data_IF_132977988982
#
_entry.id   IF_132977988982
#
_cell.length_a   1.000
_cell.length_b   1.000
_cell.length_c   1.000
_cell.angle_alpha   90.00
_cell.angle_beta   90.00
_cell.angle_gamma   90.00
#
_symmetry.space_group_name_H-M   'P 1'
#
loop_
_entity.id
_entity.type
_entity.pdbx_description
1 polymer ?
#
# COMPACT_ATOMS: atom_id res chain seq x y z
N UNK A 1 -18.63 42.63 -19.65
CA UNK A 1 -18.82 41.62 -19.41
C UNK A 1 -17.92 41.34 -17.77
N UNK A 2 -18.74 41.93 -16.72
CA UNK A 2 -18.31 42.20 -15.45
C UNK A 2 -17.13 41.31 -14.70
N UNK A 3 -16.22 41.63 -14.25
CA UNK A 3 -15.34 40.83 -13.79
C UNK A 3 -15.12 40.35 -12.57
N UNK A 4 -16.56 40.47 -11.65
CA UNK A 4 -17.09 39.81 -10.82
C UNK A 4 -17.94 38.41 -11.21
N UNK A 5 -18.23 38.32 -12.64
CA UNK A 5 -18.67 36.77 -13.09
C UNK A 5 -17.48 35.76 -13.07
N UNK A 6 -16.12 36.45 -13.50
CA UNK A 6 -15.10 35.56 -13.63
C UNK A 6 -14.69 35.10 -12.57
N UNK A 7 -14.75 35.93 -11.20
CA UNK A 7 -14.39 35.59 -9.75
C UNK A 7 -15.32 34.60 -9.44
N UNK A 8 -16.42 34.59 -9.45
CA UNK A 8 -17.40 33.47 -9.19
C UNK A 8 -17.51 32.38 -9.77
N UNK A 9 -17.23 32.16 -11.21
CA UNK A 9 -16.74 30.98 -11.97
C UNK A 9 -15.20 30.12 -11.46
N UNK A 10 -14.58 30.92 -10.73
CA UNK A 10 -12.94 30.43 -10.55
C UNK A 10 -13.28 29.53 -8.90
N UNK A 11 -14.31 30.39 -8.08
CA UNK A 11 -14.47 29.56 -7.03
C UNK A 11 -15.32 28.80 -6.33
N UNK A 12 -16.40 28.53 -7.50
CA UNK A 12 -17.13 27.66 -7.41
C UNK A 12 -15.94 26.25 -8.27
N UNK A 13 -15.43 26.29 -9.26
CA UNK A 13 -14.17 25.42 -9.83
C UNK A 13 -13.35 24.89 -8.72
N UNK A 14 -13.36 25.45 -7.86
CA UNK A 14 -11.74 25.17 -6.85
C UNK A 14 -12.79 24.68 -5.61
N UNK A 15 -13.50 24.86 -5.22
CA UNK A 15 -14.93 24.33 -4.12
C UNK A 15 -14.88 22.56 -4.48
N UNK A 16 -15.68 22.46 -5.95
CA UNK A 16 -16.01 21.43 -6.65
C UNK A 16 -15.23 20.65 -6.43
N UNK A 17 -13.81 20.67 -6.81
CA UNK A 17 -12.48 20.02 -7.10
C UNK A 17 -11.89 20.21 -5.52
N UNK A 18 -11.78 20.65 -4.71
CA UNK A 18 -11.53 20.12 -2.97
C UNK A 18 -12.69 19.26 -2.29
N UNK A 19 -14.01 19.13 -2.67
CA UNK A 19 -14.71 18.10 -1.95
C UNK A 19 -14.59 17.00 -2.73
N UNK A 20 -14.57 16.92 -4.14
CA UNK A 20 -14.34 15.24 -4.87
C UNK A 20 -13.01 14.77 -4.41
N UNK A 21 -12.38 15.61 -4.17
CA UNK A 21 -10.81 14.55 -3.56
C UNK A 21 -10.90 14.35 -2.41
N UNK A 22 -11.71 15.47 -1.41
CA UNK A 22 -12.09 14.81 -0.25
C UNK A 22 -12.84 13.50 -0.32
N UNK A 23 -14.58 13.20 -1.18
CA UNK A 23 -15.07 12.59 -1.26
C UNK A 23 -14.29 11.10 -2.01
N UNK A 24 -13.01 11.74 -2.56
CA UNK A 24 -12.32 9.89 -3.01
C UNK A 24 -11.47 9.48 -1.78
N UNK A 25 -11.18 10.98 -1.51
CA UNK A 25 -10.45 10.11 0.27
C UNK A 25 -10.71 9.34 0.76
N UNK A 26 -12.12 9.38 1.57
CA UNK A 26 -12.93 8.84 2.05
C UNK A 26 -13.24 7.48 2.02
N UNK A 27 -13.51 7.19 0.57
CA UNK A 27 -13.48 6.17 -0.03
C UNK A 27 -12.61 5.07 -0.39
N UNK A 28 -11.09 5.70 0.16
CA UNK A 28 -9.89 4.72 0.07
C UNK A 28 -9.11 4.88 1.36
N UNK A 29 -8.79 3.62 1.33
CA UNK A 29 -7.61 3.15 2.43
C UNK A 29 -6.15 3.17 1.86
N UNK A 30 -5.00 3.01 2.59
CA UNK A 30 -3.63 2.76 2.28
C UNK A 30 -3.82 1.63 3.57
N UNK A 31 -3.57 0.24 3.58
CA UNK A 31 -3.16 -0.71 4.46
C UNK A 31 -1.34 -1.23 4.13
N UNK A 32 -0.89 -1.92 4.88
CA UNK A 32 0.47 -2.60 4.71
C UNK A 32 0.98 -3.09 5.82
N UNK A 33 1.59 -3.91 5.37
CA UNK A 33 2.55 -4.43 6.31
C UNK A 33 3.80 -4.09 6.31
N UNK A 34 4.88 -3.73 7.40
CA UNK A 34 6.37 -3.51 7.55
C UNK A 34 7.14 -3.86 8.06
N UNK A 35 8.01 -4.60 7.50
CA UNK A 35 9.67 -5.20 8.43
C UNK A 35 10.25 -4.27 8.91
N UNK A 36 10.34 -4.27 10.19
CA UNK A 36 11.82 -3.68 11.01
C UNK A 36 13.39 -4.77 11.00
N UNK A 37 14.21 -3.80 11.53
CA UNK A 37 15.11 -5.05 11.61
C UNK A 37 16.09 -5.09 10.96
N UNK A 38 16.50 -6.04 10.47
CA UNK A 38 17.72 -6.28 9.40
C UNK A 38 17.38 -6.54 8.50
N UNK A 39 17.07 -5.78 7.40
CA UNK A 39 17.00 -5.50 5.77
C UNK A 39 17.85 -6.20 4.43
N UNK A 40 17.60 -6.72 3.58
CA UNK A 40 18.89 -6.91 3.27
C UNK A 40 19.37 -5.77 2.16
N UNK A 41 20.17 -5.53 1.97
CA UNK A 41 21.06 -4.29 1.28
C UNK A 41 20.88 -3.34 2.21
N UNK A 42 19.82 -3.04 3.27
CA UNK A 42 19.53 -1.74 3.92
C UNK A 42 20.13 -1.47 4.99
N UNK A 43 20.32 -2.47 5.60
CA UNK A 43 20.67 -3.22 7.12
C UNK A 43 19.50 -3.02 8.14
N UNK A 44 20.28 -2.36 9.22
CA UNK A 44 18.88 -2.35 10.68
C UNK A 44 18.19 -1.09 10.72
N UNK A 45 17.16 -1.04 10.45
CA UNK A 45 16.15 -0.19 10.17
C UNK A 45 14.88 -0.31 11.55
N UNK A 46 14.67 1.25 12.28
CA UNK A 46 13.46 1.36 12.94
C UNK A 46 11.91 1.26 12.19
N UNK A 47 12.10 1.72 11.37
CA UNK A 47 10.89 2.23 10.68
C UNK A 47 11.37 1.55 9.33
N UNK A 48 9.98 0.61 8.94
CA UNK A 48 10.51 -0.84 7.95
C UNK A 48 10.00 0.32 6.13
N UNK A 49 10.84 -0.33 5.87
CA UNK A 49 10.81 0.66 4.42
C UNK A 49 9.05 0.51 3.51
N UNK A 50 8.12 -0.01 3.70
CA UNK A 50 7.17 -0.25 3.15
C UNK A 50 6.48 1.21 4.38
N UNK A 51 6.94 1.13 5.32
CA UNK A 51 5.88 2.29 6.21
C UNK A 51 6.21 3.13 5.44
N UNK A 52 6.96 3.82 5.51
CA UNK A 52 7.93 5.15 4.54
C UNK A 52 7.00 5.18 3.27
N UNK A 53 6.95 4.78 2.58
CA UNK A 53 5.83 4.38 1.06
C UNK A 53 4.63 4.79 1.45
N UNK A 54 3.52 3.47 2.71
CA UNK A 54 2.55 3.68 3.04
C UNK A 54 2.22 5.47 2.97
N UNK A 55 3.33 5.94 4.33
CA UNK A 55 2.81 6.94 4.79
C UNK A 55 2.83 8.40 3.78
N UNK A 56 3.67 8.41 2.78
CA UNK A 56 3.73 8.90 1.49
C UNK A 56 2.19 9.02 0.51
N UNK A 57 1.71 7.64 0.47
CA UNK A 57 0.23 7.92 -0.62
C UNK A 57 -0.54 8.29 0.18
N UNK A 58 -0.41 7.65 1.37
CA UNK A 58 -1.73 8.66 2.58
C UNK A 58 -1.64 9.86 2.39
N UNK A 59 -0.29 10.62 2.88
CA UNK A 59 -0.21 12.25 2.63
C UNK A 59 -0.78 12.57 1.41
N UNK A 60 -0.42 12.13 0.44
CA UNK A 60 -0.72 12.57 -1.15
C UNK A 60 -2.02 12.35 -1.69
N UNK A 61 -3.22 10.98 -1.08
CA UNK A 61 -4.01 11.00 -1.23
C UNK A 61 -5.50 11.36 -0.29
N UNK A 62 -4.60 11.80 0.79
CA UNK A 62 -5.88 12.04 2.33
C UNK A 62 -6.54 10.95 2.76
N UNK A 63 -6.08 9.42 1.67
CA UNK A 63 -6.78 8.40 2.79
C UNK A 63 -6.07 7.67 4.04
N UNK A 64 -7.24 7.01 4.85
CA UNK A 64 -6.89 6.39 6.04
C UNK A 64 -5.73 5.69 5.86
N UNK A 65 -4.68 5.36 7.09
CA UNK A 65 -3.78 4.58 7.15
C UNK A 65 -4.16 3.53 8.06
N UNK A 66 -3.37 2.15 7.72
CA UNK A 66 -3.83 1.14 9.03
C UNK A 66 -2.79 0.30 8.79
N UNK A 67 -1.82 0.10 9.24
CA UNK A 67 -0.65 -0.91 9.54
C UNK A 67 -1.28 -2.73 10.08
N UNK A 68 -1.19 -3.40 9.00
CA UNK A 68 -1.09 -5.05 9.67
C UNK A 68 -0.08 -5.23 10.21
N UNK A 69 -0.59 -5.63 11.82
CA UNK A 69 0.51 -6.22 12.70
C UNK A 69 0.84 -7.56 12.87
N UNK A 70 1.38 -8.58 12.80
CA UNK A 70 1.56 -9.95 13.20
C UNK A 70 1.75 -9.95 14.66
N UNK A 71 0.48 -11.24 14.33
CA UNK A 71 0.19 -11.79 16.18
C UNK A 71 2.14 -12.01 16.84
N UNK A 72 2.52 -12.80 15.77
CA UNK A 72 3.38 -13.59 16.17
C UNK A 72 4.54 -12.33 15.31
N UNK A 73 5.81 -11.85 16.07
CA UNK A 73 6.55 -11.27 15.12
C UNK A 73 7.37 -11.93 14.08
N UNK A 74 8.04 -11.40 13.26
CA UNK A 74 9.18 -11.90 12.42
C UNK A 74 10.41 -11.92 13.09
N UNK A 75 11.43 -12.87 12.79
CA UNK A 75 12.33 -12.54 13.39
C UNK A 75 13.09 -11.01 13.04
N UNK A 76 13.96 -10.61 13.76
CA UNK A 76 14.76 -9.40 13.38
C UNK A 76 15.74 -9.65 12.29
N UNK A 77 16.84 -10.73 12.55
CA UNK A 77 17.42 -11.26 11.72
C UNK A 77 16.93 -11.65 10.42
N UNK A 78 17.66 -10.89 9.22
CA UNK A 78 17.06 -11.47 8.07
C UNK A 78 16.93 -12.69 7.56
N UNK A 79 18.23 -13.48 7.43
CA UNK A 79 18.00 -14.81 7.48
C UNK A 79 17.59 -15.65 7.69
N UNK A 80 16.84 -15.42 9.62
CA UNK A 80 15.65 -16.11 10.33
C UNK A 80 14.40 -15.79 9.29
N UNK A 81 13.97 -13.94 9.46
CA UNK A 81 12.73 -13.82 8.92
C UNK A 81 12.28 -14.32 7.12
N UNK A 82 13.42 -14.20 6.17
CA UNK A 82 13.33 -14.94 5.08
C UNK A 82 13.00 -16.40 5.08
N UNK A 83 13.34 -17.26 6.05
CA UNK A 83 13.44 -18.16 6.13
C UNK A 83 12.00 -19.13 7.10
N UNK A 84 11.46 -18.16 7.75
CA UNK A 84 10.08 -18.31 8.26
C UNK A 84 9.42 -18.10 7.07
N UNK A 85 9.69 -16.75 6.34
CA UNK A 85 8.62 -16.26 5.15
C UNK A 85 8.15 -17.51 3.82
N UNK A 86 9.31 -18.18 3.50
CA UNK A 86 9.47 -19.01 2.61
C UNK A 86 8.93 -20.70 2.50
N UNK A 87 8.45 -20.49 4.48
CA UNK A 87 8.11 -21.76 4.86
C UNK A 87 6.62 -21.59 4.78
N UNK A 88 5.96 -20.07 5.04
CA UNK A 88 5.11 -19.53 5.13
C UNK A 88 4.04 -19.64 3.96
N UNK A 89 4.78 -19.22 2.76
CA UNK A 89 4.84 -18.95 1.44
C UNK A 89 4.43 -20.42 0.89
N UNK A 90 5.13 -21.43 1.01
CA UNK A 90 5.74 -23.01 0.29
C UNK A 90 4.63 -23.91 0.89
N UNK A 91 3.88 -23.15 2.13
CA UNK A 91 2.22 -24.19 3.23
C UNK A 91 1.13 -23.23 2.91
N UNK A 92 1.35 -22.09 2.02
CA UNK A 92 -0.21 -21.29 1.98
C UNK A 92 -0.27 -20.91 3.49
N UNK A 93 0.12 -20.39 4.35
CA UNK A 93 -0.03 -20.47 5.78
C UNK A 93 -0.67 -18.97 5.98
N UNK A 94 -1.42 -18.83 7.62
CA UNK A 94 -2.22 -17.63 7.63
C UNK A 94 -1.68 -17.20 8.70
N UNK A 95 -0.53 -16.87 8.60
CA UNK A 95 -0.24 -16.33 9.85
C UNK A 95 -1.11 -14.99 10.53
N UNK A 96 -1.57 -14.87 12.32
CA UNK A 96 -2.33 -14.20 12.23
C UNK A 96 -2.26 -12.85 12.62
N UNK A 97 -2.88 -11.99 12.33
CA UNK A 97 -2.62 -10.12 13.00
C UNK A 97 -2.73 -9.70 13.82
N UNK A 98 -2.81 -9.10 14.96
CA UNK A 98 -3.24 -8.16 15.99
C UNK A 98 -4.25 -7.31 15.85
N UNK A 99 -5.33 -7.74 16.77
CA UNK A 99 -6.49 -6.67 17.11
C UNK A 99 -7.44 -7.17 15.62
N UNK A 100 -8.19 -6.34 15.26
CA UNK A 100 -9.28 -6.22 14.49
C UNK A 100 -9.55 -5.34 13.05
N UNK A 101 -9.43 -6.43 11.48
CA UNK A 101 -9.15 -5.35 10.52
C UNK A 101 -10.23 -4.02 10.60
N UNK A 102 -9.85 -3.17 9.85
CA UNK A 102 -10.67 -1.75 10.10
C UNK A 102 -11.66 -2.49 9.42
N UNK A 103 -13.13 -1.68 9.43
CA UNK A 103 -14.34 -2.16 8.47
C UNK A 103 -14.26 -1.12 7.20
N UNK A 104 -14.32 -2.29 6.30
CA UNK A 104 -14.25 -1.53 4.94
C UNK A 104 -15.67 -1.30 4.64
N UNK A 105 -16.72 -0.83 4.93
CA UNK A 105 -17.83 -0.49 4.46
C UNK A 105 -17.70 1.13 4.20
N UNK A 106 -18.19 1.14 3.12
CA UNK A 106 -17.97 2.59 2.01
C UNK A 106 -16.73 2.66 1.33
N UNK A 107 -15.41 1.84 2.06
CA UNK A 107 -13.93 1.83 0.98
C UNK A 107 -14.53 1.12 -0.37
N UNK A 108 -14.09 1.77 -1.53
CA UNK A 108 -13.89 1.26 -2.68
C UNK A 108 -12.19 0.83 -2.86
N UNK A 109 -11.41 1.47 -2.43
CA UNK A 109 -10.25 1.42 -3.00
C UNK A 109 -9.33 1.30 -1.73
N UNK A 110 -8.64 -0.19 -1.75
CA UNK A 110 -7.30 0.00 -0.81
C UNK A 110 -6.28 -0.50 -1.34
N UNK A 111 -5.22 0.28 -1.20
CA UNK A 111 -3.82 0.53 -1.46
C UNK A 111 -3.29 -0.22 -0.63
N UNK A 112 -2.67 -1.37 -1.26
CA UNK A 112 -1.96 -2.87 -0.53
C UNK A 112 -0.56 -2.53 -0.55
N UNK A 113 0.47 -2.61 0.83
CA UNK A 113 1.71 -2.45 1.12
C UNK A 113 2.14 -3.69 1.63
N UNK A 114 3.50 -3.99 0.69
CA UNK A 114 4.55 -5.01 1.47
C UNK A 114 5.69 -4.93 1.14
N UNK A 115 6.42 -5.56 1.79
CA UNK A 115 7.84 -6.24 1.38
C UNK A 115 7.63 -7.00 0.79
N UNK A 116 8.64 -6.85 -0.71
CA UNK A 116 8.52 -8.48 -1.69
C UNK A 116 9.59 -9.52 -1.06
N UNK A 117 8.44 -10.40 -0.55
CA UNK A 117 9.04 -11.79 -0.16
C UNK A 117 9.33 -13.09 -0.94
N UNK A 118 9.92 -13.42 -1.28
CA UNK A 118 10.08 -14.71 -2.16
C UNK A 118 9.15 -14.31 -3.59
N UNK A 119 9.26 -12.92 -4.04
CA UNK A 119 8.64 -12.64 -5.51
C UNK A 119 6.91 -12.64 -5.17
N UNK A 120 6.81 -12.53 -3.87
CA UNK A 120 5.23 -12.30 -3.48
C UNK A 120 4.87 -11.64 -1.97
N UNK A 121 3.57 -11.04 -1.24
CA UNK A 121 3.45 -10.47 -0.35
C UNK A 121 3.72 -11.71 0.65
N UNK A 122 4.32 -11.40 1.92
CA UNK A 122 4.06 -11.82 2.98
C UNK A 122 2.55 -12.19 3.63
N UNK A 123 2.93 -13.90 3.86
CA UNK A 123 1.22 -14.61 3.69
C UNK A 123 0.55 -13.61 4.89
N UNK A 124 0.51 -12.97 6.14
CA UNK A 124 0.08 -12.25 6.64
C UNK A 124 -0.60 -11.46 6.08
N UNK A 125 -0.43 -10.95 5.03
CA UNK A 125 -0.91 -9.60 4.14
C UNK A 125 -2.54 -10.54 3.21
N UNK A 126 -2.38 -11.76 2.74
CA UNK A 126 -3.35 -12.67 2.37
C UNK A 126 -4.55 -13.01 3.75
N UNK A 127 -3.81 -12.72 4.92
CA UNK A 127 -4.96 -13.55 5.90
C UNK A 127 -5.48 -11.91 6.05
N UNK A 128 -5.05 -11.01 6.18
CA UNK A 128 -5.50 -9.50 6.29
C UNK A 128 -7.29 -9.34 5.36
N UNK A 129 -6.51 -9.73 4.20
CA UNK A 129 -7.75 -9.68 2.56
C UNK A 129 -8.36 -10.60 2.91
N UNK A 130 -8.45 -11.71 3.50
CA UNK A 130 -9.57 -12.58 4.03
C UNK A 130 -10.14 -12.16 4.81
N UNK A 131 -9.48 -11.73 5.97
CA UNK A 131 -10.46 -11.26 6.74
C UNK A 131 -11.32 -9.88 7.07
N UNK A 132 -10.70 -9.31 6.30
CA UNK A 132 -10.94 -8.14 6.22
C UNK A 132 -12.26 -7.79 4.40
N UNK A 133 -12.79 -8.78 4.29
CA UNK A 133 -13.15 -8.91 2.86
C UNK A 133 -12.81 -8.03 1.94
N UNK A 134 -11.83 -8.63 0.97
CA UNK A 134 -11.59 -7.09 0.60
C UNK A 134 -12.35 -7.94 -1.01
N UNK A 135 -13.18 -8.84 -1.12
CA UNK A 135 -14.24 -8.90 -2.31
C UNK A 135 -14.46 -7.93 -2.93
N UNK A 136 -14.68 -7.35 -4.04
CA UNK A 136 -15.38 -6.34 -4.64
C UNK A 136 -14.56 -5.43 -4.79
N UNK A 137 -13.64 -5.02 -3.87
CA UNK A 137 -12.82 -3.93 -3.99
C UNK A 137 -12.07 -3.28 -5.05
N UNK A 138 -11.28 -2.33 -5.40
CA UNK A 138 -9.98 -2.21 -6.29
C UNK A 138 -8.97 -2.19 -5.18
N UNK A 139 -8.31 -3.01 -5.78
CA UNK A 139 -6.66 -2.96 -4.80
C UNK A 139 -5.75 -2.86 -5.77
N UNK A 140 -5.07 -1.66 -5.04
CA UNK A 140 -3.53 -0.82 -6.07
C UNK A 140 -2.49 -1.85 -5.01
N UNK A 141 -1.64 -2.45 -5.44
CA UNK A 141 -0.44 -2.87 -4.64
C UNK A 141 0.52 -1.90 -5.05
N UNK A 142 1.20 -1.73 -4.26
CA UNK A 142 2.42 -1.21 -4.17
C UNK A 142 3.40 -2.04 -3.08
N UNK A 143 4.84 -2.30 -3.24
CA UNK A 143 5.83 -2.59 -2.77
C UNK A 143 7.40 -2.01 -2.21
N UNK A 144 8.01 -2.81 -1.16
CA UNK A 144 9.31 -2.21 -1.47
C UNK A 144 10.34 -3.88 -1.89
N UNK A 145 11.65 -3.65 -2.37
CA UNK A 145 12.01 -4.66 -2.58
C UNK A 145 13.89 -4.04 -2.89
N UNK A 146 14.09 -5.00 -3.10
CA UNK A 146 15.55 -5.06 -3.63
C UNK A 146 16.36 -6.20 -4.89
N UNK A 147 15.19 -5.18 -6.20
CA UNK A 147 15.53 -5.85 -7.21
C UNK A 147 14.54 -6.90 -8.10
N UNK A 148 13.20 -7.40 -6.80
CA UNK A 148 12.74 -7.65 -7.58
C UNK A 148 11.51 -7.72 -8.13
N UNK A 149 11.08 -6.39 -7.63
CA UNK A 149 10.05 -5.36 -8.05
C UNK A 149 8.69 -5.88 -7.27
N UNK A 150 7.45 -5.94 -8.12
CA UNK A 150 6.14 -6.36 -7.67
C UNK A 150 6.00 -8.12 -7.59
N UNK A 151 7.27 -8.54 -8.51
CA UNK A 151 6.84 -10.23 -8.25
C UNK A 151 5.49 -10.81 -8.96
N UNK A 152 5.32 -11.56 -8.31
CA UNK A 152 4.17 -12.37 -8.70
C UNK A 152 2.71 -11.97 -8.29
N UNK A 153 2.63 -11.01 -7.42
CA UNK A 153 2.12 -10.47 -5.73
C UNK A 153 0.51 -10.34 -6.40
N UNK A 154 0.80 -8.97 -7.59
CA UNK A 154 -0.59 -8.85 -7.99
C UNK A 154 -1.47 -9.86 -8.60
N UNK A 155 -0.78 -10.74 -9.30
CA UNK A 155 -1.36 -11.89 -10.16
C UNK A 155 -1.97 -12.89 -9.06
N UNK A 156 -0.91 -12.74 -8.01
CA UNK A 156 -1.66 -14.06 -6.78
C UNK A 156 -2.42 -13.28 -5.93
N UNK A 157 -2.59 -12.16 -5.94
CA UNK A 157 -3.87 -11.53 -5.33
C UNK A 157 -5.28 -11.77 -6.16
N UNK A 158 -5.33 -11.62 -7.19
CA UNK A 158 -6.12 -11.66 -8.44
C UNK A 158 -6.67 -12.97 -8.23
N UNK A 159 -5.51 -13.72 -8.33
CA UNK A 159 -6.12 -15.27 -7.97
C UNK A 159 -7.45 -15.77 -6.85
N UNK A 160 -6.42 -15.17 -5.80
CA UNK A 160 -7.03 -15.33 -4.62
C UNK A 160 -8.36 -14.86 -4.06
N UNK A 161 -8.53 -13.50 -5.21
CA UNK A 161 -9.54 -12.66 -4.80
C UNK A 161 -10.57 -12.34 -5.73
N UNK A 162 -10.72 -13.28 -6.94
CA UNK A 162 -11.49 -13.50 -8.33
C UNK A 162 -12.71 -11.86 -7.91
N UNK A 163 -13.58 -11.72 -7.03
CA UNK A 163 -14.11 -10.80 -6.65
C UNK A 163 -13.95 -9.09 -6.86
N UNK A 164 -12.18 -9.29 -6.49
CA UNK A 164 -11.65 -7.99 -6.52
C UNK A 164 -11.02 -7.38 -7.84
N UNK A 165 -10.77 -6.04 -7.63
CA UNK A 165 -10.15 -5.41 -9.13
C UNK A 165 -8.95 -5.30 -9.02
N UNK A 166 -7.78 -5.67 -9.06
CA UNK A 166 -6.50 -6.07 -9.02
C UNK A 166 -5.57 -5.15 -9.69
N UNK A 167 -5.25 -3.97 -9.42
CA UNK A 167 -4.26 -3.30 -10.26
C UNK A 167 -3.12 -4.47 -10.78
N UNK A 168 -2.62 -4.64 -11.70
CA UNK A 168 -1.44 -5.16 -12.20
C UNK A 168 -0.27 -4.41 -11.91
N UNK A 169 -0.38 -3.39 -12.40
CA UNK A 169 1.13 -2.20 -12.49
C UNK A 169 1.14 -1.47 -11.46
N UNK A 170 1.25 -2.16 -10.21
CA UNK A 170 1.21 -1.77 -9.20
C UNK A 170 2.74 -0.86 -8.96
N UNK A 171 3.07 0.02 -7.52
CA UNK A 171 3.94 1.26 -7.48
C UNK A 171 4.87 -0.15 -6.80
N UNK A 172 6.47 0.29 -7.19
CA UNK A 172 7.30 -0.72 -6.80
C UNK A 172 9.11 0.16 -6.38
N UNK A 173 9.31 -0.02 -5.32
CA UNK A 173 10.41 1.06 -4.57
C UNK A 173 11.36 0.56 -4.11
N UNK A 174 12.40 0.59 -4.66
CA UNK A 174 13.58 0.31 -3.46
C UNK A 174 13.82 0.32 -2.27
N UNK A 175 14.09 -0.48 -1.05
CA UNK A 175 14.26 -0.12 0.12
C UNK A 175 15.20 0.94 0.85
N UNK A 176 16.80 0.67 -0.02
CA UNK A 176 17.18 1.53 0.16
C UNK A 176 16.88 3.16 0.06
N UNK A 177 15.98 2.97 -1.25
CA UNK A 177 15.55 4.48 -1.43
C UNK A 177 14.59 4.79 -0.41
N UNK A 178 13.75 4.03 -0.48
CA UNK A 178 12.29 4.69 0.26
C UNK A 178 13.29 4.95 1.98
N UNK A 179 14.53 4.09 2.38
CA UNK A 179 14.91 4.74 3.59
C UNK A 179 16.13 6.24 3.43
N UNK A 180 16.45 6.44 2.24
CA UNK A 180 17.48 7.78 1.81
C UNK A 180 17.06 8.38 0.77
N UNK A 181 16.21 8.38 0.54
CA UNK A 181 15.51 9.40 -0.56
C UNK A 181 13.57 9.83 -0.23
N UNK A 182 13.45 10.37 0.57
CA UNK A 182 12.16 10.77 0.43
C UNK A 182 11.43 11.82 -0.95
N UNK A 183 12.30 12.33 -1.38
CA UNK A 183 12.31 12.59 -3.02
C UNK A 183 11.88 11.99 -3.64
N UNK A 184 12.86 11.41 -4.05
CA UNK A 184 12.69 9.98 -5.12
C UNK A 184 11.12 9.42 -4.43
N UNK A 185 11.02 9.35 -3.26
CA UNK A 185 9.73 8.37 -3.09
C UNK A 185 8.33 9.20 -3.53
N UNK A 186 8.78 10.28 -2.89
CA UNK A 186 7.21 11.06 -3.04
C UNK A 186 6.75 11.56 -4.65
N UNK A 187 7.89 11.48 -5.37
CA UNK A 187 7.53 11.34 -7.30
C UNK A 187 7.53 10.47 -7.59
N UNK A 188 7.99 9.61 -7.36
CA UNK A 188 7.82 8.08 -7.37
C UNK A 188 6.29 8.08 -7.60
N UNK A 189 5.73 7.90 -5.97
CA UNK A 189 4.32 7.84 -5.55
C UNK A 189 3.38 8.74 -6.09
N UNK A 190 3.59 10.17 -6.47
CA UNK A 190 3.01 11.18 -7.25
C UNK A 190 2.75 10.35 -8.39
N UNK A 191 3.85 10.22 -9.44
CA UNK A 191 3.95 9.88 -10.83
C UNK A 191 2.95 8.66 -10.75
N UNK A 192 3.02 7.62 -10.01
CA UNK A 192 1.97 6.25 -10.12
C UNK A 192 0.53 6.98 -9.70
N UNK A 193 0.12 7.84 -8.59
CA UNK A 193 -1.10 7.90 -8.76
C UNK A 193 -1.58 8.96 -9.72
N UNK A 194 -1.19 10.05 -10.49
CA UNK A 194 -1.36 10.44 -11.69
C UNK A 194 -1.70 9.36 -12.38
N UNK A 195 -1.18 8.37 -12.73
CA UNK A 195 -1.50 7.16 -13.95
C UNK A 195 -2.46 6.30 -13.92
N UNK A 196 -2.57 6.16 -12.38
CA UNK A 196 -3.88 5.69 -11.59
C UNK A 196 -5.46 6.74 -12.09
N UNK A 197 -5.02 8.00 -11.99
CA UNK A 197 -6.08 8.72 -12.11
C UNK A 197 -6.77 9.58 -10.52
N UNK A 198 -5.82 9.49 -9.80
CA UNK A 198 -5.87 9.61 -8.17
C UNK A 198 -5.45 10.52 -7.56
N UNK A 199 -4.72 10.80 -8.32
CA UNK A 199 -3.80 12.43 -8.54
C UNK A 199 -4.23 13.76 -9.76
N UNK A 200 -4.80 14.65 -9.45
CA UNK A 200 -4.42 15.27 -11.03
C UNK A 200 -3.91 16.17 -11.03
#
# INVERSE_FOLDING_TARGET
>A
MNKLAKLILGGILMLSMSSMNAAEAAKAIVIYFSHTGENYSVGVIQEGNTAKVAKEIARQTGAAIWEIKEAEPYPVKYNDCIARAKKELQSKARPAFQGTAPDLAGIDTIYIGYPNWWGDAPMVVYTFLEKAKADGKTILPFCTHEGSGLGSTARSIARAFPKAKVEQNGLSIYGHVAQKDADAVKSAVEGWLKKLGKLK
#
